data_IF_379652438001
#
_entry.id   IF_379652438001
#
_cell.length_a   1.000
_cell.length_b   1.000
_cell.length_c   1.000
_cell.angle_alpha   90.00
_cell.angle_beta   90.00
_cell.angle_gamma   90.00
#
_symmetry.space_group_name_H-M   'P 1'
#
loop_
_entity.id
_entity.type
_entity.pdbx_description
1 polymer ?
#
# COMPACT_ATOMS: atom_id res chain seq x y z
N UNK A 1 13.41 -0.20 12.17
CA UNK A 1 12.74 0.16 10.70
C UNK A 1 13.62 -1.52 10.09
N UNK A 2 13.17 -2.21 9.36
CA UNK A 2 13.97 -3.65 8.21
C UNK A 2 12.78 -3.22 7.33
N UNK A 3 13.59 -3.05 6.04
CA UNK A 3 13.43 -3.17 4.55
C UNK A 3 14.39 -4.03 3.84
N UNK A 4 13.75 -4.98 2.83
CA UNK A 4 14.47 -5.62 1.75
C UNK A 4 15.00 -4.84 1.12
N UNK A 5 16.12 -4.31 0.34
CA UNK A 5 17.07 -4.07 -0.39
C UNK A 5 16.36 -4.69 -1.99
N UNK A 6 16.43 -3.42 -2.60
CA UNK A 6 15.89 -3.65 -4.15
C UNK A 6 16.82 -4.00 -4.47
N UNK A 7 16.73 -4.66 -6.04
CA UNK A 7 17.38 -5.21 -6.93
C UNK A 7 18.81 -4.63 -7.47
N UNK A 8 19.11 -3.33 -7.54
CA UNK A 8 19.76 -2.07 -7.52
C UNK A 8 20.56 -2.48 -6.36
N UNK A 9 20.21 -2.17 -4.76
CA UNK A 9 20.68 -2.00 -3.67
C UNK A 9 21.34 -3.55 -3.32
N UNK A 10 20.51 -4.54 -3.44
CA UNK A 10 21.83 -5.77 -3.90
C UNK A 10 23.44 -5.70 -4.10
N UNK A 11 22.99 -5.25 -5.22
CA UNK A 11 24.85 -4.63 -5.42
C UNK A 11 25.47 -4.18 -4.71
N UNK A 12 25.33 -3.83 -3.64
CA UNK A 12 26.06 -2.57 -2.64
C UNK A 12 26.44 -3.11 -1.78
N UNK A 13 27.89 -2.74 -1.64
CA UNK A 13 29.13 -3.75 -0.24
C UNK A 13 28.04 -3.68 0.59
N UNK A 14 28.33 -4.67 1.65
CA UNK A 14 27.65 -4.74 2.70
C UNK A 14 28.46 -3.32 3.36
N UNK A 15 29.11 -2.88 3.49
CA UNK A 15 29.73 -1.32 3.88
C UNK A 15 28.60 -0.28 3.93
N UNK A 16 28.38 -0.06 2.58
CA UNK A 16 27.50 0.26 1.96
C UNK A 16 25.46 1.11 2.25
N UNK A 17 25.33 -0.68 2.45
CA UNK A 17 24.30 -1.61 3.21
C UNK A 17 24.07 -0.53 4.34
N UNK A 18 25.04 -1.04 5.24
CA UNK A 18 25.09 -0.47 6.84
C UNK A 18 24.88 1.17 6.50
N UNK A 19 25.43 1.58 5.66
CA UNK A 19 25.58 3.24 5.73
C UNK A 19 24.52 3.72 5.30
N UNK A 20 23.26 2.88 4.73
CA UNK A 20 21.76 3.20 3.57
C UNK A 20 21.28 3.56 5.12
N UNK A 21 20.95 2.07 5.52
CA UNK A 21 20.29 1.58 6.72
C UNK A 21 20.51 3.27 7.54
N UNK A 22 21.34 3.42 8.15
CA UNK A 22 21.35 4.98 8.99
C UNK A 22 20.79 5.46 8.18
N UNK A 23 21.30 6.16 6.82
CA UNK A 23 20.73 7.31 6.14
C UNK A 23 19.21 7.22 6.00
N UNK A 24 18.59 6.45 5.75
CA UNK A 24 16.99 6.08 5.73
C UNK A 24 16.44 5.92 7.34
N UNK A 25 17.29 5.79 8.22
CA UNK A 25 16.46 5.95 9.11
C UNK A 25 16.56 7.29 9.91
N UNK A 26 17.43 8.19 9.63
CA UNK A 26 17.96 9.64 9.37
C UNK A 26 16.54 10.30 8.69
N UNK A 27 16.55 9.88 7.68
CA UNK A 27 15.70 10.87 6.66
C UNK A 27 14.16 10.60 7.43
N UNK A 28 13.79 9.47 7.73
CA UNK A 28 12.24 9.02 8.34
C UNK A 28 12.28 9.83 9.54
N UNK A 29 13.25 9.69 10.80
CA UNK A 29 13.11 10.34 12.04
C UNK A 29 13.33 12.25 12.08
N UNK A 30 13.73 12.56 10.66
CA UNK A 30 14.05 14.13 10.85
C UNK A 30 13.32 14.88 11.70
N UNK A 31 12.06 14.43 11.54
CA UNK A 31 11.15 15.39 12.13
C UNK A 31 11.59 15.57 14.28
N UNK A 32 12.04 14.46 14.51
CA UNK A 32 12.54 13.98 15.89
C UNK A 32 13.96 14.16 15.92
N UNK A 33 14.38 14.14 14.96
CA UNK A 33 16.22 14.47 15.73
C UNK A 33 17.02 15.73 15.26
N UNK A 34 16.47 16.46 14.21
CA UNK A 34 16.77 17.57 13.26
C UNK A 34 16.96 19.25 15.02
N UNK A 35 18.27 19.37 14.77
CA UNK A 35 18.11 20.12 15.80
C UNK A 35 19.11 19.43 17.13
N UNK A 36 18.55 18.09 17.27
CA UNK A 36 19.12 17.91 18.70
C UNK A 36 20.06 17.09 18.86
N UNK A 37 21.08 16.75 19.62
CA UNK A 37 22.14 15.93 19.74
C UNK A 37 21.78 14.44 19.79
N UNK A 38 22.12 13.75 19.01
CA UNK A 38 21.89 12.17 19.31
C UNK A 38 23.12 11.33 18.92
N UNK A 39 22.69 10.07 19.58
CA UNK A 39 23.79 8.78 19.33
C UNK A 39 22.90 7.82 18.10
N UNK A 40 24.34 7.95 17.02
CA UNK A 40 23.98 6.52 16.03
C UNK A 40 24.80 5.14 16.93
N UNK A 41 24.15 4.58 17.26
CA UNK A 41 25.03 2.88 17.60
C UNK A 41 24.79 2.28 16.08
N UNK A 42 25.86 1.82 16.15
CA UNK A 42 26.52 0.48 14.74
C UNK A 42 27.02 -0.04 14.85
N UNK A 43 26.86 -1.42 14.34
CA UNK A 43 28.32 -2.73 14.36
C UNK A 43 28.86 -2.30 13.43
N UNK A 44 28.67 -1.43 12.37
CA UNK A 44 29.42 -1.29 11.61
C UNK A 44 30.66 -0.29 11.77
N UNK A 45 31.72 -0.77 12.05
CA UNK A 45 32.98 0.34 12.14
C UNK A 45 33.71 0.97 11.03
N UNK A 46 33.30 0.29 10.02
CA UNK A 46 33.49 1.42 8.54
C UNK A 46 32.56 2.54 8.95
N UNK A 47 31.49 2.70 9.09
CA UNK A 47 30.62 3.71 9.16
C UNK A 47 31.47 5.44 10.01
N UNK A 48 31.97 4.84 11.18
CA UNK A 48 33.22 5.81 11.96
C UNK A 48 34.02 6.25 10.59
N UNK A 49 34.70 5.55 9.33
CA UNK A 49 35.66 5.53 8.82
C UNK A 49 35.07 6.74 7.52
N UNK A 50 33.86 6.79 7.40
CA UNK A 50 33.10 7.01 6.14
C UNK A 50 33.54 8.82 5.80
N UNK A 51 33.89 9.39 7.11
CA UNK A 51 33.71 10.70 6.63
C UNK A 51 35.12 11.22 6.60
N UNK A 52 36.65 10.37 7.37
CA UNK A 52 37.77 10.28 6.78
C UNK A 52 38.27 10.12 5.47
N UNK A 53 37.46 9.04 4.64
CA UNK A 53 38.00 8.90 3.29
C UNK A 53 38.24 9.72 2.55
N UNK A 54 39.27 9.81 1.49
CA UNK A 54 39.67 10.62 0.49
C UNK A 54 38.61 10.52 -0.35
N UNK A 55 38.99 8.71 -1.51
CA UNK A 55 37.93 8.90 -2.22
C UNK A 55 36.99 8.60 -1.69
N UNK A 56 35.76 9.30 -2.34
CA UNK A 56 34.34 8.78 -1.92
C UNK A 56 33.32 8.79 -3.27
N UNK A 57 32.40 7.19 -3.56
CA UNK A 57 31.55 7.39 -4.38
C UNK A 57 30.88 8.69 -4.18
N UNK A 58 30.44 8.72 -5.41
CA UNK A 58 29.17 9.81 -5.51
C UNK A 58 28.07 9.83 -5.09
N UNK A 59 27.96 8.65 -4.11
CA UNK A 59 26.60 8.13 -3.29
C UNK A 59 27.12 8.19 -2.29
N UNK A 60 28.16 7.92 -1.30
CA UNK A 60 28.24 8.35 -0.17
C UNK A 60 28.65 9.49 -0.16
N UNK A 61 29.04 10.60 -0.89
CA UNK A 61 29.38 11.67 -0.55
C UNK A 61 28.03 12.50 -0.57
N UNK A 62 27.23 12.55 -1.36
CA UNK A 62 25.59 12.57 -1.04
C UNK A 62 24.98 12.35 0.19
N UNK A 63 25.37 11.67 0.81
CA UNK A 63 25.04 10.68 2.30
C UNK A 63 25.91 11.78 3.22
N UNK A 64 26.68 11.95 3.29
CA UNK A 64 27.80 12.69 3.97
C UNK A 64 27.41 14.60 4.05
N UNK A 65 27.60 14.60 2.78
CA UNK A 65 26.25 15.77 3.27
C UNK A 65 24.60 15.97 3.85
N UNK A 66 23.90 14.96 3.84
CA UNK A 66 22.57 14.87 4.24
C UNK A 66 23.27 14.62 5.74
N UNK A 67 24.11 13.80 6.30
CA UNK A 67 24.71 13.51 7.76
C UNK A 67 24.95 14.97 8.05
N UNK A 68 25.87 15.93 7.72
CA UNK A 68 26.34 17.25 8.16
C UNK A 68 24.66 18.07 8.93
N UNK A 69 23.92 18.08 7.98
CA UNK A 69 22.73 18.53 8.53
C UNK A 69 22.46 18.32 10.37
N UNK A 70 22.53 16.75 10.76
CA UNK A 70 22.73 16.31 12.28
C UNK A 70 23.57 16.57 12.82
N UNK A 71 22.96 16.76 14.47
CA UNK A 71 24.31 16.55 15.72
C UNK A 71 23.95 15.28 16.21
N UNK A 72 25.19 14.15 15.72
CA UNK A 72 25.31 12.86 15.82
C UNK A 72 26.89 12.68 16.57
N UNK A 73 26.68 11.60 17.68
CA UNK A 73 27.79 11.15 18.21
C UNK A 73 28.04 9.45 17.52
N UNK A 74 29.09 8.50 16.93
CA UNK A 74 28.82 7.29 16.23
C UNK A 74 29.23 6.43 17.35
N UNK A 75 28.68 5.70 18.20
CA UNK A 75 29.16 4.87 18.72
C UNK A 75 29.43 3.11 18.07
N UNK A 76 30.07 2.56 17.82
CA UNK A 76 30.70 1.68 17.27
C UNK A 76 29.99 0.28 18.76
N UNK A 77 29.41 -0.89 18.56
CA UNK A 77 28.81 -1.71 19.33
C UNK A 77 28.87 -3.26 18.60
N UNK A 78 29.69 -4.17 18.80
CA UNK A 78 30.04 -5.37 18.37
C UNK A 78 27.99 -6.19 18.43
N UNK A 79 27.97 -6.65 17.10
CA UNK A 79 27.01 -7.31 17.12
C UNK A 79 26.41 -8.38 17.65
N UNK A 80 27.25 -9.20 18.62
CA UNK A 80 26.79 -9.92 19.65
C UNK A 80 26.42 -9.58 20.60
N UNK A 81 26.54 -7.73 21.02
CA UNK A 81 25.68 -7.22 22.02
C UNK A 81 24.32 -6.16 21.14
N UNK A 82 24.54 -6.90 20.32
CA UNK A 82 23.43 -6.15 20.08
C UNK A 82 21.93 -6.75 18.79
N UNK A 83 22.09 -8.43 19.56
CA UNK A 83 21.33 -9.54 18.90
C UNK A 83 20.07 -9.01 18.72
N UNK A 84 19.11 -8.12 19.47
CA UNK A 84 17.99 -7.81 19.82
C UNK A 84 17.53 -6.83 18.27
N UNK A 85 18.59 -6.13 18.20
CA UNK A 85 18.81 -5.26 16.76
C UNK A 85 18.73 -5.93 15.42
N UNK A 86 19.42 -7.21 15.47
CA UNK A 86 19.95 -7.91 14.26
C UNK A 86 18.43 -9.53 14.54
N UNK A 87 17.48 -9.71 15.60
CA UNK A 87 16.53 -10.62 15.38
C UNK A 87 15.66 -9.48 14.70
N UNK A 88 15.75 -8.60 14.60
CA UNK A 88 14.26 -7.59 14.17
C UNK A 88 14.81 -7.36 13.05
N UNK A 89 15.90 -7.14 11.87
CA UNK A 89 16.65 -7.06 11.07
C UNK A 89 16.31 -8.32 10.25
N UNK A 90 16.40 -9.48 10.42
CA UNK A 90 16.14 -10.79 9.87
C UNK A 90 15.14 -11.20 9.97
N UNK A 91 13.99 -10.78 8.76
CA UNK A 91 12.80 -11.43 8.31
C UNK A 91 13.31 -12.31 7.81
N UNK A 92 12.27 -13.75 7.90
CA UNK A 92 10.94 -14.04 8.69
C UNK A 92 11.05 -14.00 10.08
N UNK A 93 10.29 -13.81 10.54
CA UNK A 93 9.28 -13.68 11.46
C UNK A 93 8.67 -14.79 11.57
N UNK A 94 9.07 -16.04 12.31
CA UNK A 94 8.40 -17.23 11.82
C UNK A 94 7.15 -16.88 13.04
N UNK A 95 6.36 -16.74 12.01
CA UNK A 95 4.80 -16.38 12.61
C UNK A 95 3.85 -17.13 12.37
N UNK A 96 4.35 -18.72 12.46
CA UNK A 96 3.00 -19.57 12.73
C UNK A 96 3.66 -20.92 13.25
N UNK A 97 4.53 -21.24 13.12
CA UNK A 97 4.53 -22.41 13.72
C UNK A 97 5.49 -22.21 15.06
N UNK A 98 3.95 -22.20 16.27
CA UNK A 98 4.26 -22.18 17.39
C UNK A 98 3.91 -23.61 18.33
N UNK A 99 4.65 -23.95 19.32
CA UNK A 99 4.72 -25.49 19.62
C UNK A 99 3.32 -25.85 19.62
N UNK A 100 2.66 -24.60 20.45
CA UNK A 100 0.95 -25.25 20.11
C UNK A 100 0.29 -25.68 18.52
N UNK A 101 0.85 -24.85 17.88
CA UNK A 101 0.13 -25.15 16.55
C UNK A 101 0.45 -26.10 15.93
N UNK A 102 1.79 -27.10 15.93
CA UNK A 102 2.56 -28.04 15.80
C UNK A 102 1.32 -29.72 16.16
N UNK A 103 1.08 -29.00 17.26
CA UNK A 103 0.30 -30.55 18.63
C UNK A 103 -1.33 -30.08 17.81
N UNK A 104 -2.08 -29.36 17.27
CA UNK A 104 -2.95 -29.19 17.19
C UNK A 104 -2.92 -29.57 15.37
N UNK A 105 -2.28 -29.33 14.58
CA UNK A 105 -1.80 -30.04 13.42
C UNK A 105 -1.31 -31.57 13.23
N UNK A 106 -1.14 -31.78 14.41
CA UNK A 106 -0.67 -33.46 14.72
C UNK A 106 -1.98 -33.77 14.89
N UNK A 107 -3.03 -33.20 15.22
CA UNK A 107 -4.23 -34.05 15.86
C UNK A 107 -5.13 -34.24 14.66
N UNK A 108 -4.79 -32.91 13.90
CA UNK A 108 -5.99 -32.65 12.83
C UNK A 108 -5.61 -33.70 11.21
N UNK A 109 -3.91 -34.06 11.51
CA UNK A 109 -3.56 -34.97 10.48
C UNK A 109 -3.72 -36.35 11.10
N UNK A 110 -4.17 -36.53 12.26
CA UNK A 110 -4.27 -38.31 12.68
C UNK A 110 -6.16 -38.27 13.20
N UNK A 111 -6.40 -37.11 11.93
CA UNK A 111 -7.83 -37.07 11.68
C UNK A 111 -8.11 -37.41 10.49
N UNK A 112 -7.68 -36.56 9.67
CA UNK A 112 -7.64 -36.08 8.26
C UNK A 112 -7.68 -37.69 7.22
N UNK A 113 -8.93 -38.13 6.47
CA UNK A 113 -8.69 -39.51 6.10
C UNK A 113 -7.73 -39.43 4.43
N UNK A 114 -7.15 -38.22 3.86
CA UNK A 114 -6.02 -37.68 3.21
C UNK A 114 -4.87 -38.10 3.36
N UNK A 115 -4.96 -37.19 4.66
CA UNK A 115 -3.30 -37.17 5.34
C UNK A 115 -2.93 -38.90 5.98
N UNK A 116 -4.19 -39.82 6.10
CA UNK A 116 -3.84 -40.77 7.13
C UNK A 116 -3.16 -41.91 5.87
N UNK A 117 -4.13 -41.83 4.61
CA UNK A 117 -4.10 -42.43 3.56
C UNK A 117 -2.72 -42.24 3.12
N UNK A 118 -2.05 -41.06 2.70
CA UNK A 118 -0.65 -41.34 2.42
C UNK A 118 0.67 -41.00 3.53
N UNK A 119 0.29 -41.20 4.72
CA UNK A 119 1.24 -41.83 5.78
C UNK A 119 1.11 -43.25 5.50
N UNK A 120 0.11 -44.06 5.41
CA UNK A 120 -0.07 -45.35 5.30
C UNK A 120 0.72 -45.56 4.47
N UNK A 121 0.70 -45.49 3.12
CA UNK A 121 1.21 -45.54 1.82
C UNK A 121 3.08 -45.39 1.69
N UNK A 122 3.34 -44.58 3.00
CA UNK A 122 4.36 -43.55 3.02
C UNK A 122 5.06 -45.55 3.82
N UNK A 123 4.24 -45.63 4.91
CA UNK A 123 4.89 -46.46 5.40
C UNK A 123 5.22 -48.02 4.56
N UNK A 124 4.45 -48.32 3.43
CA UNK A 124 4.22 -49.32 2.48
C UNK A 124 5.63 -49.31 2.00
N UNK A 125 5.98 -48.26 0.98
CA UNK A 125 6.16 -47.96 -0.28
C UNK A 125 7.69 -47.43 0.17
N UNK A 126 8.05 -46.65 1.43
CA UNK A 126 9.31 -45.69 1.65
C UNK A 126 9.24 -44.60 0.69
N UNK A 127 8.27 -44.46 0.05
CA UNK A 127 8.40 -42.95 -0.81
C UNK A 127 7.38 -43.13 -1.37
N UNK A 128 6.60 -41.73 -1.36
CA UNK A 128 5.32 -41.32 -1.70
C UNK A 128 5.47 -39.74 -2.73
N UNK A 129 5.29 -39.24 -3.80
CA UNK A 129 4.73 -37.71 -3.97
C UNK A 129 5.68 -37.11 -3.31
N UNK A 130 6.85 -36.94 -3.05
CA UNK A 130 7.54 -36.32 -2.24
C UNK A 130 7.72 -35.88 -0.89
N UNK A 131 6.26 -36.73 -0.28
CA UNK A 131 5.95 -36.80 1.72
C UNK A 131 7.09 -37.50 1.86
N UNK A 132 7.39 -36.65 3.11
CA UNK A 132 8.81 -37.20 4.32
C UNK A 132 7.86 -37.44 5.81
N UNK A 133 7.76 -38.06 6.50
CA UNK A 133 7.34 -38.47 7.86
C UNK A 133 8.27 -37.66 8.89
N UNK A 134 8.29 -36.52 9.69
CA UNK A 134 9.49 -36.78 10.38
C UNK A 134 8.83 -36.40 11.63
N UNK A 135 9.20 -37.31 12.35
CA UNK A 135 8.28 -37.51 14.07
C UNK A 135 7.24 -38.71 13.40
N UNK A 136 6.19 -37.31 13.78
CA UNK A 136 4.79 -38.13 13.51
C UNK A 136 3.73 -37.03 13.13
N UNK A 137 4.65 -36.18 12.10
CA UNK A 137 4.07 -34.99 11.29
C UNK A 137 4.30 -35.46 10.27
N UNK A 138 3.39 -35.08 8.91
CA UNK A 138 3.76 -35.53 8.04
C UNK A 138 4.25 -34.09 7.10
N UNK A 139 5.02 -34.31 6.17
CA UNK A 139 5.63 -33.35 5.14
C UNK A 139 5.99 -33.37 3.84
N UNK A 140 6.27 -32.26 3.07
CA UNK A 140 6.10 -32.49 1.63
C UNK A 140 7.57 -31.60 1.51
N UNK A 141 8.41 -32.40 0.84
CA UNK A 141 9.55 -32.02 -0.25
C UNK A 141 9.64 -31.16 -1.40
N UNK A 142 9.55 -30.07 -1.20
CA UNK A 142 9.45 -29.21 -2.69
C UNK A 142 10.48 -27.78 -2.47
N UNK A 143 11.85 -28.27 -3.83
CA UNK A 143 12.64 -27.69 -4.30
C UNK A 143 13.80 -27.78 -3.20
N UNK A 144 13.41 -28.85 -2.31
CA UNK A 144 14.71 -29.29 -0.97
C UNK A 144 14.34 -28.32 0.42
N UNK A 145 12.72 -28.12 0.33
CA UNK A 145 12.44 -27.33 1.94
C UNK A 145 11.34 -28.32 1.72
N UNK A 146 11.06 -29.23 3.02
CA UNK A 146 10.21 -29.91 3.47
C UNK A 146 9.41 -29.00 4.70
N UNK A 147 7.88 -28.71 3.61
CA UNK A 147 7.10 -27.91 4.00
C UNK A 147 5.95 -28.83 4.78
N UNK A 148 5.59 -28.59 6.09
CA UNK A 148 4.47 -29.40 7.29
C UNK A 148 2.93 -28.99 6.38
N UNK A 149 2.81 -30.15 5.62
CA UNK A 149 1.38 -30.45 5.25
C UNK A 149 0.05 -30.29 6.50
N UNK A 150 -0.99 -29.47 6.10
CA UNK A 150 -1.52 -28.77 6.49
C UNK A 150 -2.50 -29.85 6.35
N UNK A 151 -3.71 -29.84 7.21
CA UNK A 151 -4.85 -30.92 6.92
C UNK A 151 -5.81 -29.50 6.60
N UNK A 152 -6.94 -30.13 5.79
CA UNK A 152 -8.02 -29.64 5.09
C UNK A 152 -8.59 -28.25 5.96
N UNK A 153 -9.09 -29.34 7.56
CA UNK A 153 -10.06 -28.05 8.03
C UNK A 153 -8.93 -27.10 8.68
N UNK A 154 -8.08 -27.13 8.45
CA UNK A 154 -7.30 -26.11 9.11
C UNK A 154 -6.36 -25.12 8.47
N UNK A 155 -6.80 -25.21 6.98
CA UNK A 155 -6.23 -24.66 5.80
C UNK A 155 -6.70 -23.25 6.03
N UNK A 156 -8.20 -23.11 6.12
CA UNK A 156 -8.62 -22.14 5.92
C UNK A 156 -8.08 -20.70 7.33
N UNK A 157 -8.13 -21.93 8.59
CA UNK A 157 -7.82 -20.80 9.53
C UNK A 157 -6.32 -19.91 9.76
N UNK A 158 -5.59 -20.75 9.07
CA UNK A 158 -3.84 -20.64 9.14
C UNK A 158 -3.71 -18.91 8.24
N UNK A 159 -4.36 -19.51 6.51
CA UNK A 159 -4.68 -18.33 5.93
C UNK A 159 -5.10 -17.76 6.11
N UNK A 160 -5.98 -17.41 7.37
CA UNK A 160 -7.08 -16.47 7.70
C UNK A 160 -6.37 -15.37 8.49
N UNK A 161 -5.32 -16.13 10.22
CA UNK A 161 -4.42 -15.40 10.24
C UNK A 161 -3.59 -15.14 9.87
N UNK A 162 -3.13 -15.65 9.15
CA UNK A 162 -1.83 -15.14 8.13
C UNK A 162 -2.42 -13.55 7.46
N UNK A 163 -3.30 -13.64 7.04
CA UNK A 163 -4.03 -12.82 6.82
C UNK A 163 -4.03 -11.36 7.64
N UNK A 164 -5.36 -11.82 8.69
CA UNK A 164 -5.52 -10.76 9.60
C UNK A 164 -4.21 -10.03 10.05
N UNK A 165 -3.08 -10.75 10.35
CA UNK A 165 -1.76 -9.94 11.21
C UNK A 165 -1.93 -8.40 10.39
N UNK A 166 -2.06 -8.10 9.12
CA UNK A 166 -1.57 -6.61 9.25
C UNK A 166 -2.58 -6.97 7.22
N UNK A 167 -3.67 -7.60 7.17
CA UNK A 167 -4.92 -7.20 5.74
C UNK A 167 -3.77 -7.40 5.09
N UNK A 168 -2.84 -8.51 4.85
CA UNK A 168 -1.61 -8.26 3.97
C UNK A 168 -2.69 -8.48 2.33
N UNK A 169 -1.96 -8.59 1.19
CA UNK A 169 -2.13 -8.63 0.40
C UNK A 169 -1.74 -10.07 -0.27
N UNK A 170 -2.42 -10.63 -1.47
CA UNK A 170 -2.23 -12.43 -1.58
C UNK A 170 -0.83 -12.89 -1.73
N UNK A 171 -0.16 -12.24 -2.59
CA UNK A 171 1.73 -12.25 -2.58
C UNK A 171 2.17 -12.58 -1.27
N UNK A 172 1.54 -10.98 -0.63
CA UNK A 172 2.88 -11.00 0.96
C UNK A 172 2.12 -11.94 1.91
N UNK A 173 0.68 -12.67 2.01
CA UNK A 173 0.31 -13.66 2.76
C UNK A 173 0.72 -14.89 2.37
N UNK A 174 1.15 -14.74 0.89
CA UNK A 174 1.81 -16.22 0.35
C UNK A 174 3.45 -16.47 0.67
N UNK A 175 3.63 -15.30 0.65
CA UNK A 175 5.03 -15.07 1.35
C UNK A 175 5.51 -15.86 2.61
N UNK A 176 4.79 -15.13 3.66
CA UNK A 176 4.52 -15.76 4.78
C UNK A 176 3.90 -17.05 5.12
N UNK A 177 3.35 -17.78 4.02
CA UNK A 177 2.57 -19.47 4.40
C UNK A 177 3.74 -20.45 3.62
N UNK A 178 4.45 -19.93 2.28
CA UNK A 178 5.06 -20.96 1.48
C UNK A 178 6.47 -21.42 1.64
N UNK A 179 6.83 -21.09 2.65
CA UNK A 179 8.09 -20.91 3.35
C UNK A 179 8.04 -22.41 4.45
N UNK A 180 6.84 -22.61 5.19
CA UNK A 180 6.40 -23.56 6.35
C UNK A 180 5.55 -24.26 6.29
N UNK A 181 4.35 -24.12 5.84
CA UNK A 181 3.07 -24.67 5.23
C UNK A 181 3.36 -25.25 3.83
N UNK A 182 2.52 -26.62 3.15
CA UNK A 182 2.03 -26.78 2.30
C UNK A 182 0.80 -27.17 2.44
N UNK A 183 0.19 -26.28 1.09
CA UNK A 183 -1.26 -26.22 1.23
C UNK A 183 -1.84 -26.45 -0.53
N UNK A 184 -2.57 -27.10 -0.45
CA UNK A 184 -2.96 -27.52 -2.20
C UNK A 184 -3.38 -26.53 -2.58
N UNK A 185 -3.63 -25.80 -3.79
CA UNK A 185 -3.42 -24.28 -4.29
C UNK A 185 -3.52 -23.66 -3.67
N UNK A 186 -2.49 -23.08 -2.40
CA UNK A 186 -2.79 -21.89 -1.85
C UNK A 186 -3.26 -20.95 -2.08
N UNK A 187 -2.48 -20.06 -3.40
CA UNK A 187 -2.50 -19.24 -3.82
C UNK A 187 -4.07 -18.72 -4.21
N UNK A 188 -4.98 -19.69 -4.44
CA UNK A 188 -5.96 -19.76 -4.89
C UNK A 188 -7.53 -19.27 -3.62
N UNK A 189 -7.03 -20.19 -2.67
CA UNK A 189 -7.21 -20.29 -1.23
C UNK A 189 -7.24 -18.67 -0.41
N UNK A 190 -5.99 -17.96 -0.56
CA UNK A 190 -5.74 -17.14 -0.05
C UNK A 190 -6.36 -16.06 -0.97
N UNK A 191 -6.18 -15.84 -2.50
CA UNK A 191 -7.99 -15.07 -3.05
C UNK A 191 -8.75 -14.72 -2.27
N UNK A 192 -9.76 -16.42 -2.42
CA UNK A 192 -10.47 -16.32 -1.64
C UNK A 192 -10.77 -15.82 -0.54
N UNK A 193 -9.67 -16.35 0.08
CA UNK A 193 -9.82 -15.83 1.97
C UNK A 193 -9.67 -13.89 2.18
N UNK A 194 -8.95 -13.24 0.91
CA UNK A 194 -8.99 -11.58 0.91
C UNK A 194 -10.26 -11.10 -0.20
N UNK A 195 -10.91 -11.84 -0.79
CA UNK A 195 -11.75 -11.33 -1.53
C UNK A 195 -13.10 -11.36 -0.84
N UNK A 196 -13.28 -12.02 0.74
CA UNK A 196 -14.12 -12.29 1.55
C UNK A 196 -13.84 -11.68 2.48
N UNK A 197 -12.98 -10.60 2.85
CA UNK A 197 -11.97 -10.29 4.18
C UNK A 197 -13.44 -9.15 4.37
N UNK A 198 -13.73 -8.58 4.94
CA UNK A 198 -14.95 -7.44 4.98
C UNK A 198 -13.67 -5.62 5.46
N UNK A 199 -12.61 -6.13 6.29
CA UNK A 199 -11.93 -5.13 6.42
C UNK A 199 -11.26 -4.92 5.28
N UNK A 200 -10.64 -5.89 4.29
CA UNK A 200 -10.21 -5.37 3.14
C UNK A 200 -11.33 -4.62 2.46
N UNK A 201 -12.26 -4.95 2.17
CA UNK A 201 -13.22 -4.74 1.05
C UNK A 201 -13.78 -3.25 1.78
N UNK A 202 -13.54 -2.96 2.71
CA UNK A 202 -14.47 -1.89 2.73
C UNK A 202 -13.18 -0.45 2.86
N UNK A 203 -11.78 -1.31 3.30
CA UNK A 203 -10.64 -0.07 2.88
C UNK A 203 -10.49 0.10 1.42
N UNK A 204 -10.73 -0.66 0.69
CA UNK A 204 -10.25 -0.96 -0.86
C UNK A 204 -10.66 0.36 -1.38
N UNK A 205 -9.81 0.97 -1.73
CA UNK A 205 -10.14 2.49 -2.93
C UNK A 205 -9.97 2.01 -4.22
N UNK A 206 -11.19 1.72 -4.89
CA UNK A 206 -11.98 1.32 -6.19
C UNK A 206 -10.02 2.16 -6.94
N UNK A 207 -10.16 1.33 -7.81
CA UNK A 207 -8.65 1.67 -8.72
C UNK A 207 -9.68 2.67 -9.40
N UNK A 208 -8.72 3.61 -9.89
CA UNK A 208 -9.46 4.96 -10.59
C UNK A 208 -10.47 4.29 -11.58
N UNK A 209 -11.55 5.25 -11.92
CA UNK A 209 -12.59 5.08 -12.77
C UNK A 209 -11.58 4.69 -14.37
N UNK A 210 -11.87 3.41 -14.53
CA UNK A 210 -11.62 3.34 -15.73
C UNK A 210 -12.12 4.45 -16.91
N UNK A 211 -10.93 4.97 -18.34
CA UNK A 211 -10.95 5.93 -18.89
C UNK A 211 -12.51 5.53 -19.57
N UNK A 212 -13.54 6.09 -19.23
CA UNK A 212 -14.91 6.42 -19.82
C UNK A 212 -15.22 7.14 -21.15
N UNK A 213 -15.49 6.91 -22.40
CA UNK A 213 -15.94 7.91 -23.30
C UNK A 213 -16.76 8.96 -23.06
N UNK A 214 -16.17 10.22 -23.53
CA UNK A 214 -16.70 11.32 -23.20
C UNK A 214 -18.46 11.15 -24.29
N UNK A 215 -19.13 11.79 -23.22
CA UNK A 215 -20.74 11.65 -23.59
C UNK A 215 -20.86 13.32 -23.95
N UNK A 216 -20.77 13.82 -25.12
CA UNK A 216 -20.76 15.56 -25.31
C UNK A 216 -22.36 15.46 -25.37
N UNK A 217 -22.57 16.65 -24.66
CA UNK A 217 -24.06 17.16 -25.32
C UNK A 217 -24.25 17.38 -26.60
N UNK A 218 -25.07 17.19 -27.04
CA UNK A 218 -25.57 17.24 -28.41
C UNK A 218 -25.26 18.90 -28.25
N UNK A 219 -25.05 19.82 -29.17
CA UNK A 219 -25.07 21.40 -29.42
C UNK A 219 -25.80 21.64 -31.01
N UNK A 220 -26.68 22.24 -30.44
CA UNK A 220 -27.45 22.75 -31.70
C UNK A 220 -26.65 24.03 -32.59
N UNK A 221 -26.86 23.97 -33.61
CA UNK A 221 -25.98 25.37 -34.05
C UNK A 221 -26.89 26.71 -34.61
N UNK A 222 -27.90 26.76 -33.41
CA UNK A 222 -28.44 28.57 -33.45
C UNK A 222 -28.17 28.89 -32.02
N UNK A 223 -27.94 30.45 -32.65
CA UNK A 223 -27.55 31.05 -31.61
C UNK A 223 -29.43 31.41 -30.52
N UNK A 224 -28.83 31.27 -28.77
CA UNK A 224 -29.96 31.08 -28.47
C UNK A 224 -30.70 30.43 -27.90
N UNK A 225 -30.02 28.86 -28.79
CA UNK A 225 -31.30 27.74 -28.52
C UNK A 225 -31.18 26.94 -27.03
N UNK A 226 -29.38 27.10 -26.76
CA UNK A 226 -29.10 26.36 -25.49
C UNK A 226 -28.12 27.28 -24.52
N UNK A 227 -28.52 27.42 -23.14
CA UNK A 227 -27.79 28.26 -22.20
C UNK A 227 -27.14 27.34 -21.52
N UNK A 228 -26.09 26.92 -21.40
CA UNK A 228 -25.33 27.03 -19.88
C UNK A 228 -25.29 27.86 -18.77
N UNK A 229 -25.91 27.27 -17.62
CA UNK A 229 -25.86 28.29 -16.50
C UNK A 229 -25.30 27.66 -15.36
N UNK A 230 -23.89 28.36 -14.12
CA UNK A 230 -23.59 27.75 -13.73
C UNK A 230 -22.83 28.71 -12.86
N UNK A 231 -22.85 29.07 -11.40
CA UNK A 231 -22.33 29.67 -10.43
C UNK A 231 -20.58 29.88 -10.01
N UNK A 232 -20.11 30.80 -10.05
CA UNK A 232 -18.96 30.64 -9.42
C UNK A 232 -19.00 31.72 -8.23
N UNK A 233 -18.24 31.05 -6.79
CA UNK A 233 -18.16 30.96 -5.93
C UNK A 233 -18.28 30.11 -4.74
N UNK A 234 -18.38 31.10 -3.01
CA UNK A 234 -18.28 31.89 -3.03
C UNK A 234 -17.01 33.07 -2.89
N UNK A 235 -16.97 34.29 -3.66
CA UNK A 235 -15.83 35.07 -4.03
C UNK A 235 -15.83 36.31 -2.60
N UNK A 236 -14.45 36.82 -2.78
CA UNK A 236 -14.73 37.82 -1.51
C UNK A 236 -15.79 39.25 -1.93
N UNK A 237 -16.50 39.08 -0.86
CA UNK A 237 -17.66 40.52 -0.79
C UNK A 237 -17.10 41.39 -1.22
N UNK A 238 -18.21 41.98 -1.87
CA UNK A 238 -18.14 43.39 -2.51
C UNK A 238 -19.07 44.24 -1.68
N UNK A 239 -18.53 45.72 -1.24
CA UNK A 239 -19.52 46.89 -0.65
C UNK A 239 -20.87 46.46 -0.40
N UNK A 240 -21.48 45.77 -1.75
CA UNK A 240 -23.06 45.92 -1.85
C UNK A 240 -23.51 44.03 -1.63
N UNK A 241 -22.33 43.70 -0.96
CA UNK A 241 -22.69 42.34 -0.14
C UNK A 241 -22.84 41.15 -1.67
N UNK A 242 -22.44 41.60 -3.24
CA UNK A 242 -22.62 40.58 -3.80
C UNK A 242 -21.24 39.73 -3.78
N UNK A 243 -21.12 38.29 -3.66
CA UNK A 243 -20.73 37.01 -3.34
C UNK A 243 -20.54 35.91 -4.29
N UNK A 244 -21.52 36.12 -5.67
CA UNK A 244 -21.07 35.21 -6.20
C UNK A 244 -21.08 35.65 -7.59
N UNK A 245 -20.85 34.93 -9.19
CA UNK A 245 -20.97 35.46 -10.36
C UNK A 245 -22.15 34.69 -11.08
N UNK A 246 -23.26 34.66 -11.25
CA UNK A 246 -23.91 33.66 -11.97
C UNK A 246 -23.29 33.78 -13.41
N UNK A 247 -22.68 32.80 -14.38
CA UNK A 247 -22.22 32.48 -15.73
C UNK A 247 -23.13 31.77 -16.50
N UNK A 248 -23.55 32.86 -17.80
CA UNK A 248 -24.90 31.81 -18.67
C UNK A 248 -24.44 32.32 -19.86
N UNK A 249 -23.80 31.36 -20.77
CA UNK A 249 -23.24 30.66 -21.71
C UNK A 249 -24.06 30.13 -22.94
N UNK A 250 -23.90 30.65 -23.89
CA UNK A 250 -24.35 30.79 -24.85
C UNK A 250 -24.14 29.27 -25.76
N UNK A 251 -24.87 28.15 -26.11
CA UNK A 251 -24.10 27.06 -26.16
C UNK A 251 -23.28 27.14 -27.83
N UNK A 252 -23.87 27.74 -28.65
CA UNK A 252 -23.25 28.01 -30.16
C UNK A 252 -22.20 29.20 -30.14
N UNK A 253 -22.62 30.24 -29.64
CA UNK A 253 -21.81 31.21 -30.21
C UNK A 253 -21.09 31.57 -29.17
N UNK A 254 -20.85 30.95 -27.81
CA UNK A 254 -19.99 31.05 -26.93
C UNK A 254 -20.03 32.17 -26.36
N UNK A 255 -21.10 33.42 -26.30
CA UNK A 255 -21.34 34.61 -25.99
C UNK A 255 -21.61 34.52 -24.33
N UNK A 256 -20.91 35.18 -23.37
CA UNK A 256 -21.13 35.12 -22.20
C UNK A 256 -21.71 36.40 -21.54
N UNK A 257 -22.94 36.28 -20.79
CA UNK A 257 -23.51 37.12 -19.79
C UNK A 257 -22.83 36.75 -18.49
N UNK A 258 -22.14 37.54 -17.35
CA UNK A 258 -21.85 37.61 -16.04
C UNK A 258 -22.60 38.69 -15.24
N UNK A 259 -23.27 37.80 -14.39
CA UNK A 259 -24.45 38.78 -13.60
C UNK A 259 -23.81 38.72 -11.80
N UNK A 260 -23.92 39.44 -11.22
CA UNK A 260 -23.50 39.43 -9.89
C UNK A 260 -24.59 39.06 -9.25
N UNK A 261 -24.18 37.92 -7.83
CA UNK A 261 -25.64 37.70 -7.67
C UNK A 261 -24.60 37.30 -5.65
N UNK A 262 -25.49 37.57 -4.80
CA UNK A 262 -25.19 38.13 -3.47
C UNK A 262 -25.23 36.15 -2.65
N UNK A 263 -26.44 35.66 -3.31
CA UNK A 263 -26.71 33.74 -2.99
C UNK A 263 -26.86 33.25 -4.34
N UNK A 264 -26.68 31.54 -4.62
CA UNK A 264 -27.13 31.16 -5.25
C UNK A 264 -28.31 30.46 -5.79
N UNK A 265 -29.63 31.14 -4.66
CA UNK A 265 -31.01 31.15 -4.84
C UNK A 265 -31.53 30.94 -5.67
N UNK A 266 -32.27 30.03 -6.41
CA UNK A 266 -33.30 30.30 -7.86
C UNK A 266 -33.94 31.42 -7.96
N UNK A 267 -34.31 32.60 -6.52
CA UNK A 267 -34.44 34.12 -6.94
C UNK A 267 -33.42 34.83 -7.47
N UNK A 268 -32.24 34.96 -7.16
CA UNK A 268 -31.48 35.47 -7.90
C UNK A 268 -31.57 34.68 -9.13
N UNK A 269 -31.09 33.96 -9.52
CA UNK A 269 -31.33 33.38 -11.23
C UNK A 269 -32.38 33.56 -11.92
N UNK A 270 -33.53 33.28 -11.46
CA UNK A 270 -35.00 34.00 -12.22
C UNK A 270 -35.00 35.10 -12.35
N UNK A 271 -34.23 35.91 -11.36
CA UNK A 271 -34.45 37.34 -11.70
C UNK A 271 -33.37 37.96 -13.03
N UNK A 272 -32.51 37.44 -13.05
CA UNK A 272 -31.73 37.18 -14.31
C UNK A 272 -31.89 37.04 -15.20
N UNK A 273 -32.16 35.52 -15.24
CA UNK A 273 -32.76 35.04 -16.48
C UNK A 273 -34.63 36.27 -17.33
N UNK A 274 -34.60 36.11 -16.22
CA UNK A 274 -35.88 37.22 -16.77
C UNK A 274 -35.51 38.65 -17.01
N UNK A 275 -34.33 38.95 -16.92
CA UNK A 275 -33.71 40.29 -17.49
C UNK A 275 -32.96 40.12 -18.87
N UNK A 276 -32.48 38.91 -19.10
CA UNK A 276 -31.88 38.25 -20.22
C UNK A 276 -32.55 38.22 -20.91
N UNK A 277 -34.00 37.72 -20.74
CA UNK A 277 -35.71 37.24 -21.65
C UNK A 277 -35.99 38.39 -21.97
N UNK A 278 -35.82 39.54 -21.47
CA UNK A 278 -36.28 40.83 -21.71
C UNK A 278 -35.66 41.41 -23.16
N UNK A 279 -34.40 40.85 -23.03
CA UNK A 279 -33.79 41.61 -24.11
C UNK A 279 -33.54 40.46 -25.39
N UNK A 280 -32.77 39.27 -25.38
CA UNK A 280 -32.68 38.13 -26.01
C UNK A 280 -33.81 37.30 -26.17
N UNK A 281 -35.10 37.57 -25.64
CA UNK A 281 -35.94 36.00 -25.90
C UNK A 281 -35.57 34.93 -24.74
N UNK A 282 -36.30 33.91 -24.83
CA UNK A 282 -36.04 32.56 -23.92
C UNK A 282 -35.51 31.80 -24.53
N UNK A 283 -34.54 31.30 -24.28
CA UNK A 283 -33.63 30.09 -24.77
C UNK A 283 -34.90 28.48 -24.68
N UNK A 284 -34.60 27.59 -25.84
CA UNK A 284 -35.46 26.83 -25.73
C UNK A 284 -34.54 25.65 -24.80
N UNK A 285 -33.76 25.71 -24.13
CA UNK A 285 -32.67 25.20 -23.60
C UNK A 285 -32.04 25.59 -22.32
N UNK A 286 -31.90 25.04 -20.78
CA UNK A 286 -31.25 25.62 -20.03
C UNK A 286 -30.49 24.03 -19.38
N UNK A 287 -29.13 24.04 -19.33
CA UNK A 287 -28.22 23.38 -18.98
C UNK A 287 -27.39 23.70 -17.76
N UNK A 288 -27.88 22.98 -16.33
CA UNK A 288 -26.86 23.34 -14.91
C UNK A 288 -26.45 21.92 -14.07
N UNK A 289 -25.70 22.29 -13.57
CA UNK A 289 -25.14 21.04 -13.10
C UNK A 289 -26.17 20.65 -11.67
#
# INVERSE_FOLDING_TARGET
>A
MSRKTSDTERKYSSYELEVMAVIEALKKFRPYVLGIPFKIVTDCIAFKQTMSKKDISSKIARWALMLEEYDYVIEHRQGTRMRHVDALSRNPVCMIIQDSLTLQILKAQNSDENVKAIKDLLKIKNQHDDYIIKGDLLYKSIKGNDLLVVPEDMQMSLIKSAHEKGHFSVKRTEDHLINEIYIPKLKQKIEKCISNCITCILASKKQGKQEGELHPIPKVELPLDTYHVDHLGPLESTNKNYKHTLCVIDSFTKFVWLYPTKSTSSQEVISKLELQKSVFGNPRRIISD
#
